data_IF_382207522725
#
_entry.id   IF_382207522725
#
_cell.length_a   1.000
_cell.length_b   1.000
_cell.length_c   1.000
_cell.angle_alpha   90.00
_cell.angle_beta   90.00
_cell.angle_gamma   90.00
#
_symmetry.space_group_name_H-M   'P 1'
#
loop_
_entity.id
_entity.type
_entity.pdbx_description
1 polymer ?
#
# COMPACT_ATOMS: atom_id res chain seq x y z
N UNK A 1 -16.46 -55.35 -8.07
CA UNK A 1 -15.42 -55.38 -7.13
C UNK A 1 -14.55 -54.33 -6.78
N UNK A 2 -14.22 -53.79 -8.17
CA UNK A 2 -13.05 -52.36 -8.28
C UNK A 2 -13.41 -51.48 -7.26
N UNK A 3 -14.75 -50.84 -7.03
CA UNK A 3 -15.68 -49.71 -6.72
C UNK A 3 -16.04 -49.47 -5.25
N UNK A 4 -15.43 -50.87 -4.64
CA UNK A 4 -15.81 -51.32 -3.03
C UNK A 4 -14.71 -50.73 -2.67
N UNK A 5 -13.08 -51.23 -3.63
CA UNK A 5 -11.91 -50.95 -3.00
C UNK A 5 -11.25 -49.32 -2.81
N UNK A 6 -11.83 -48.87 -3.81
CA UNK A 6 -11.68 -47.20 -4.04
C UNK A 6 -12.45 -46.51 -2.99
N UNK A 7 -13.56 -46.98 -2.67
CA UNK A 7 -14.41 -46.42 -1.56
C UNK A 7 -13.48 -46.30 -0.12
N UNK A 8 -13.53 -47.92 0.31
CA UNK A 8 -12.22 -48.06 1.18
C UNK A 8 -11.04 -47.45 2.00
N UNK A 9 -10.25 -46.82 0.89
CA UNK A 9 -9.23 -46.53 0.58
C UNK A 9 -9.16 -44.95 1.00
N UNK A 10 -10.75 -44.03 0.25
CA UNK A 10 -10.83 -42.74 0.70
C UNK A 10 -11.58 -42.66 2.03
N UNK A 11 -12.08 -43.65 2.97
CA UNK A 11 -12.56 -43.51 3.70
C UNK A 11 -11.13 -43.61 5.08
N UNK A 12 -10.22 -44.26 4.62
CA UNK A 12 -8.93 -44.08 5.45
C UNK A 12 -8.05 -43.00 5.77
N UNK A 13 -8.00 -42.23 4.61
CA UNK A 13 -7.20 -40.96 3.85
C UNK A 13 -8.25 -39.84 4.83
N UNK A 14 -9.26 -40.43 4.99
CA UNK A 14 -9.88 -38.86 6.00
C UNK A 14 -10.08 -39.28 7.40
N UNK A 15 -9.75 -40.49 7.88
CA UNK A 15 -9.52 -40.76 9.35
C UNK A 15 -8.25 -40.65 9.72
N UNK A 16 -6.78 -40.26 9.05
CA UNK A 16 -5.99 -39.56 9.03
C UNK A 16 -5.74 -38.21 8.97
N UNK A 17 -6.43 -36.99 9.05
CA UNK A 17 -6.96 -36.01 9.06
C UNK A 17 -7.16 -35.27 10.72
N UNK A 18 -7.53 -35.85 11.85
CA UNK A 18 -8.43 -35.64 12.80
C UNK A 18 -7.97 -35.73 14.20
N UNK A 19 -6.44 -35.97 13.84
CA UNK A 19 -5.35 -36.60 15.23
C UNK A 19 -4.61 -35.83 15.17
N UNK A 20 -4.27 -34.20 15.68
CA UNK A 20 -2.77 -33.29 15.50
C UNK A 20 -3.99 -32.54 17.03
N UNK A 21 -4.41 -32.20 17.50
CA UNK A 21 -4.48 -30.98 18.48
C UNK A 21 -3.83 -31.32 20.35
N UNK A 22 -2.70 -30.55 20.44
CA UNK A 22 -3.08 -30.39 21.72
C UNK A 22 -1.16 -31.20 22.62
N UNK A 23 -0.51 -30.23 22.39
CA UNK A 23 0.25 -30.39 23.85
C UNK A 23 1.05 -29.02 23.51
N UNK A 24 1.58 -28.93 25.01
CA UNK A 24 2.60 -28.09 25.61
C UNK A 24 1.38 -26.08 25.73
N UNK A 25 1.13 -26.48 26.86
CA UNK A 25 1.33 -25.92 28.36
C UNK A 25 2.25 -24.85 28.66
N UNK A 26 1.74 -23.67 29.36
CA UNK A 26 1.90 -22.85 30.10
C UNK A 26 3.12 -22.63 30.79
N UNK A 27 3.94 -21.17 30.46
CA UNK A 27 4.82 -20.61 31.57
C UNK A 27 4.77 -19.07 31.72
N UNK A 28 4.79 -18.84 32.87
CA UNK A 28 4.11 -17.56 33.41
C UNK A 28 5.20 -16.44 33.11
N UNK A 29 4.36 -14.59 33.01
CA UNK A 29 4.64 -13.90 33.22
C UNK A 29 5.61 -13.48 34.51
N UNK A 30 6.91 -13.02 34.89
CA UNK A 30 7.57 -12.13 35.61
C UNK A 30 7.50 -10.64 35.56
N UNK A 31 6.13 -9.81 36.29
CA UNK A 31 6.25 -8.60 36.73
C UNK A 31 6.65 -7.96 38.11
N UNK A 32 7.90 -7.74 38.24
CA UNK A 32 8.39 -6.85 39.50
C UNK A 32 9.65 -6.23 39.65
N UNK A 33 10.15 -4.85 39.13
CA UNK A 33 9.06 -4.27 40.34
C UNK A 33 9.28 -2.60 40.32
N UNK A 34 8.50 -1.80 41.09
CA UNK A 34 8.59 -0.43 41.42
C UNK A 34 9.76 -0.34 42.30
N UNK A 35 10.61 1.25 42.05
CA UNK A 35 10.49 2.01 43.27
C UNK A 35 11.37 3.10 42.59
N UNK A 36 10.94 4.31 42.70
CA UNK A 36 11.09 5.57 43.24
C UNK A 36 12.85 5.93 43.63
N UNK A 37 12.92 7.11 42.72
CA UNK A 37 13.24 8.46 43.76
C UNK A 37 14.19 8.76 42.49
N UNK A 38 13.40 10.24 42.06
CA UNK A 38 14.69 11.12 41.40
C UNK A 38 15.31 12.62 42.45
N UNK A 39 16.20 12.75 42.21
CA UNK A 39 16.74 13.98 42.68
C UNK A 39 16.90 15.44 41.20
N UNK A 40 16.00 16.43 42.09
CA UNK A 40 16.29 17.47 41.91
C UNK A 40 17.64 17.98 41.18
N UNK A 41 16.84 18.99 40.08
CA UNK A 41 17.52 20.06 38.99
C UNK A 41 17.94 21.29 40.26
N UNK A 42 19.41 21.51 39.59
CA UNK A 42 19.74 22.77 39.74
C UNK A 42 21.31 22.88 38.98
N UNK A 43 21.09 24.56 38.98
CA UNK A 43 22.06 25.46 38.44
C UNK A 43 22.80 25.31 37.25
N UNK A 44 22.30 26.45 36.49
CA UNK A 44 22.85 27.15 35.39
C UNK A 44 23.84 27.70 36.16
N UNK A 45 25.51 27.52 35.20
CA UNK A 45 26.04 28.07 35.22
C UNK A 45 26.99 28.16 33.95
N UNK A 46 28.00 29.54 33.38
CA UNK A 46 27.92 30.36 32.81
C UNK A 46 29.04 29.50 32.09
N UNK A 47 29.36 29.90 30.37
CA UNK A 47 30.64 30.47 29.59
C UNK A 47 32.59 30.22 29.96
N UNK A 48 32.67 29.63 29.15
CA UNK A 48 34.14 29.35 28.63
C UNK A 48 34.47 29.28 27.31
N UNK A 49 34.41 30.05 26.71
CA UNK A 49 34.82 30.06 24.91
C UNK A 49 36.68 29.48 24.80
N UNK A 50 36.68 28.45 24.22
CA UNK A 50 37.77 28.16 23.27
C UNK A 50 37.48 27.92 22.08
N UNK A 51 38.42 29.18 21.06
CA UNK A 51 38.82 28.93 19.89
C UNK A 51 39.13 27.57 19.12
N UNK A 52 38.62 27.53 17.17
CA UNK A 52 38.94 26.55 16.89
C UNK A 52 38.78 26.75 15.06
N UNK A 53 39.29 27.52 14.40
CA UNK A 53 39.55 27.67 12.86
C UNK A 53 40.07 26.45 12.47
N UNK A 54 38.97 25.82 12.03
CA UNK A 54 39.23 25.22 10.79
C UNK A 54 38.16 23.76 10.66
N UNK A 55 36.90 24.11 9.50
CA UNK A 55 37.19 23.15 7.88
C UNK A 55 36.18 23.85 7.31
N UNK A 56 36.52 24.40 5.62
CA UNK A 56 35.75 24.94 5.18
C UNK A 56 35.67 24.15 3.50
N UNK A 57 36.40 22.66 3.96
CA UNK A 57 36.52 21.70 2.68
C UNK A 57 35.57 20.63 2.97
N UNK A 58 35.49 20.00 4.19
CA UNK A 58 34.81 18.84 3.76
C UNK A 58 33.33 18.23 4.34
N UNK A 59 32.58 19.71 4.56
CA UNK A 59 31.05 19.38 4.57
C UNK A 59 30.18 19.21 3.35
N UNK A 60 30.92 19.79 2.23
CA UNK A 60 30.33 19.36 0.78
C UNK A 60 30.34 17.84 0.14
N UNK A 61 31.56 17.26 0.68
CA UNK A 61 31.53 15.59 0.04
C UNK A 61 30.40 14.71 1.11
N UNK A 62 30.53 14.91 1.89
CA UNK A 62 29.99 13.66 2.96
C UNK A 62 28.26 14.02 2.90
N UNK A 63 27.78 15.19 2.38
CA UNK A 63 26.35 15.16 2.30
C UNK A 63 26.04 14.70 0.63
N UNK A 64 26.98 14.93 -0.10
CA UNK A 64 26.29 14.41 -1.71
C UNK A 64 26.79 12.73 -1.39
N UNK A 65 27.95 12.08 -0.56
CA UNK A 65 27.53 10.63 -0.40
C UNK A 65 26.88 10.22 0.59
N UNK A 66 26.15 11.15 1.98
CA UNK A 66 25.15 10.56 2.56
C UNK A 66 23.60 10.69 1.89
N UNK A 67 23.51 11.50 0.83
CA UNK A 67 22.22 11.16 0.47
C UNK A 67 22.34 10.01 -0.72
N UNK A 68 23.51 9.64 -1.16
CA UNK A 68 23.00 8.55 -2.41
C UNK A 68 22.81 7.21 -1.70
N UNK A 69 23.66 7.19 -0.31
CA UNK A 69 23.26 6.11 0.83
C UNK A 69 21.50 6.48 0.90
N UNK A 70 21.07 7.33 0.35
CA UNK A 70 19.61 7.67 0.76
C UNK A 70 18.65 7.37 -0.07
N UNK A 71 19.43 6.41 -1.09
CA UNK A 71 18.41 5.58 -2.45
C UNK A 71 16.96 4.71 -2.33
N UNK A 72 17.45 4.55 -0.54
CA UNK A 72 16.27 3.51 0.02
C UNK A 72 15.28 3.96 0.73
N UNK A 73 15.24 5.30 0.94
CA UNK A 73 14.01 5.88 2.10
C UNK A 73 13.57 6.76 1.56
N UNK A 74 12.69 7.24 0.72
CA UNK A 74 11.80 8.16 0.28
C UNK A 74 10.48 7.55 -0.08
N UNK A 75 10.05 6.39 -0.16
CA UNK A 75 9.10 5.23 0.13
C UNK A 75 8.37 5.33 1.12
N UNK A 76 8.20 6.46 1.84
CA UNK A 76 7.63 6.93 3.30
C UNK A 76 6.71 7.79 3.55
N UNK A 77 5.97 8.40 2.38
CA UNK A 77 4.81 9.24 1.88
C UNK A 77 3.38 8.10 2.52
N UNK A 78 3.35 7.60 3.71
CA UNK A 78 2.37 6.68 4.39
C UNK A 78 1.04 7.99 4.68
N UNK A 79 0.07 7.82 4.03
CA UNK A 79 -1.06 8.77 4.30
C UNK A 79 -1.90 9.39 3.53
N UNK A 80 -2.28 8.77 2.71
CA UNK A 80 -3.37 9.08 1.35
C UNK A 80 -3.54 7.76 0.38
N UNK A 81 -4.55 7.24 0.79
CA UNK A 81 -4.84 5.74 -0.45
C UNK A 81 -3.82 4.80 -0.80
N UNK A 82 -4.48 3.62 -0.13
CA UNK A 82 -4.21 2.42 -0.77
C UNK A 82 -4.18 2.54 -2.26
N UNK A 83 -4.05 3.31 -3.11
CA UNK A 83 -4.33 3.23 -4.96
C UNK A 83 -3.37 3.74 -5.42
N UNK A 84 -3.15 3.29 -6.85
CA UNK A 84 -1.84 3.02 -7.53
C UNK A 84 -2.22 4.84 -8.55
N UNK A 85 -2.15 5.69 -7.43
CA UNK A 85 -2.55 7.23 -8.42
C UNK A 85 -1.85 7.83 -9.71
N UNK A 86 -0.76 7.39 -9.80
CA UNK A 86 0.21 7.39 -10.36
C UNK A 86 -0.26 6.08 -11.61
N UNK A 87 -0.64 5.43 -11.83
CA UNK A 87 -1.23 4.42 -13.02
C UNK A 87 -2.23 4.84 -13.94
N UNK A 88 -1.90 4.91 -15.09
CA UNK A 88 -2.77 5.57 -16.20
C UNK A 88 -4.38 4.88 -16.16
N UNK A 89 -4.46 3.42 -15.92
CA UNK A 89 -5.55 2.86 -16.17
C UNK A 89 -6.30 3.17 -14.98
N UNK A 90 -5.87 2.91 -13.73
CA UNK A 90 -6.05 3.79 -12.17
C UNK A 90 -6.85 4.88 -13.05
N UNK A 91 -6.11 5.96 -13.43
CA UNK A 91 -6.82 7.33 -13.73
C UNK A 91 -8.34 7.43 -14.65
N UNK A 92 -7.89 6.48 -15.25
CA UNK A 92 -9.27 6.71 -16.69
C UNK A 92 -10.38 5.39 -15.80
N UNK A 93 -10.00 4.78 -14.78
CA UNK A 93 -11.30 4.12 -14.34
C UNK A 93 -11.55 4.88 -13.17
N UNK A 94 -10.72 5.19 -12.22
CA UNK A 94 -11.23 6.31 -11.12
C UNK A 94 -12.79 7.33 -11.63
N UNK A 95 -12.93 7.68 -12.09
CA UNK A 95 -13.82 8.67 -12.41
C UNK A 95 -14.93 7.82 -13.53
N UNK A 96 -14.73 6.66 -13.90
CA UNK A 96 -15.69 5.72 -14.61
C UNK A 96 -16.72 5.19 -13.73
N UNK A 97 -16.89 5.21 -12.11
CA UNK A 97 -17.71 4.73 -11.31
C UNK A 97 -16.46 3.93 -10.35
N UNK A 98 -15.49 4.33 -9.77
CA UNK A 98 -14.75 3.42 -8.62
C UNK A 98 -15.15 3.97 -7.66
N UNK A 99 -15.33 3.11 -6.38
CA UNK A 99 -16.37 3.13 -5.00
C UNK A 99 -15.61 4.28 -4.49
N UNK A 100 -14.47 4.46 -4.18
CA UNK A 100 -14.54 6.18 -3.72
C UNK A 100 -14.67 7.36 -3.84
N UNK A 101 -15.24 7.52 -5.66
CA UNK A 101 -15.48 7.89 -6.40
C UNK A 101 -17.09 8.91 -6.43
N UNK A 102 -17.40 7.50 -6.51
CA UNK A 102 -18.95 7.41 -6.02
C UNK A 102 -19.71 7.41 -5.08
N UNK A 103 -18.74 7.64 -3.66
CA UNK A 103 -18.87 7.49 -2.24
C UNK A 103 -18.81 9.17 -2.37
N UNK A 104 -17.76 9.74 -3.30
CA UNK A 104 -17.62 11.26 -3.03
C UNK A 104 -18.55 11.85 -3.69
N UNK A 105 -19.20 11.02 -4.52
CA UNK A 105 -20.35 12.20 -5.13
C UNK A 105 -21.87 11.57 -4.59
N UNK A 106 -21.56 11.26 -2.90
CA UNK A 106 -22.97 9.61 -2.92
C UNK A 106 -24.37 10.93 -3.15
N UNK A 107 -24.38 12.06 -2.54
CA UNK A 107 -25.52 13.47 -2.26
C UNK A 107 -25.96 13.84 -3.84
N UNK A 108 -24.78 14.29 -4.63
CA UNK A 108 -25.35 14.31 -6.13
C UNK A 108 -25.97 13.36 -7.03
N UNK A 109 -25.62 12.22 -6.79
CA UNK A 109 -26.40 11.01 -7.20
C UNK A 109 -27.59 10.44 -6.31
N UNK A 110 -27.67 10.77 -5.26
CA UNK A 110 -28.32 10.60 -4.34
C UNK A 110 -28.65 9.14 -4.07
N UNK A 111 -27.62 8.76 -3.54
CA UNK A 111 -27.31 7.41 -3.24
C UNK A 111 -28.40 7.10 -1.67
N UNK A 112 -28.85 5.89 -1.95
CA UNK A 112 -29.31 5.66 -0.49
C UNK A 112 -28.49 4.60 0.32
N UNK A 113 -28.67 4.55 1.68
CA UNK A 113 -27.90 4.04 2.71
C UNK A 113 -27.31 2.71 2.19
N UNK A 114 -28.04 1.72 1.76
CA UNK A 114 -27.79 0.66 1.57
C UNK A 114 -26.27 0.51 0.36
N UNK A 115 -27.06 1.62 -0.83
CA UNK A 115 -25.54 1.80 -1.78
C UNK A 115 -24.42 2.32 -1.26
N UNK A 116 -24.47 3.01 -0.14
CA UNK A 116 -22.96 3.43 0.65
C UNK A 116 -22.51 2.14 1.53
N UNK A 117 -23.06 1.46 2.13
CA UNK A 117 -23.34 0.34 2.69
C UNK A 117 -22.40 -0.16 2.21
N UNK A 118 -22.53 -0.85 0.56
CA UNK A 118 -22.15 -1.78 -0.09
C UNK A 118 -21.07 -1.68 -1.20
N UNK A 119 -20.81 -0.01 -1.43
CA UNK A 119 -19.55 0.25 -2.09
C UNK A 119 -18.95 0.82 -0.86
N UNK A 120 -18.96 0.89 0.16
CA UNK A 120 -17.61 0.65 1.02
C UNK A 120 -17.12 -0.18 1.81
N UNK A 121 -17.79 -1.13 1.55
CA UNK A 121 -17.88 -3.00 2.28
C UNK A 121 -16.82 -2.93 0.58
N UNK A 122 -17.13 -2.68 -0.42
CA UNK A 122 -16.59 -2.57 -1.74
C UNK A 122 -15.41 -2.40 -2.12
N UNK A 123 -15.09 -1.02 -1.47
CA UNK A 123 -14.08 -0.47 -1.81
C UNK A 123 -12.63 -0.90 -0.70
N UNK A 124 -13.62 -1.34 0.84
CA UNK A 124 -12.40 -2.22 1.71
C UNK A 124 -11.75 -3.50 1.46
N UNK A 125 -12.66 -4.43 0.61
CA UNK A 125 -12.40 -5.33 0.11
C UNK A 125 -11.11 -5.22 -1.00
N UNK A 126 -11.57 -4.38 -1.88
CA UNK A 126 -10.59 -3.82 -2.88
C UNK A 126 -8.71 -3.58 -2.13
N UNK A 127 -8.89 -2.74 -1.42
CA UNK A 127 -8.09 -2.07 -0.62
C UNK A 127 -7.36 -3.16 0.18
N UNK A 128 -8.24 -4.07 0.50
CA UNK A 128 -7.26 -5.07 1.47
C UNK A 128 -6.37 -5.61 0.32
N UNK A 129 -7.23 -6.15 -1.00
CA UNK A 129 -6.66 -7.03 -2.16
C UNK A 129 -5.15 -6.30 -2.53
N UNK A 130 -5.64 -4.46 -2.51
CA UNK A 130 -4.43 -4.37 -3.28
C UNK A 130 -2.96 -3.95 -1.84
N UNK A 131 -3.15 -4.04 -1.12
CA UNK A 131 -2.26 -4.63 -0.12
C UNK A 131 -1.43 -5.49 -0.09
N UNK A 132 -2.24 -6.76 0.05
CA UNK A 132 -1.55 -8.15 0.04
C UNK A 132 -0.98 -7.99 -1.84
N UNK A 133 -1.62 -7.65 -2.56
CA UNK A 133 -0.70 -7.57 -4.00
C UNK A 133 0.55 -6.77 -4.19
N UNK A 134 0.39 -5.82 -3.57
CA UNK A 134 1.78 -4.82 -3.55
C UNK A 134 2.55 -5.31 -2.55
N UNK A 135 2.48 -6.01 -1.29
CA UNK A 135 3.57 -6.73 -0.19
C UNK A 135 4.26 -7.70 -1.79
N UNK A 136 3.35 -8.56 -2.41
CA UNK A 136 3.60 -10.00 -3.12
C UNK A 136 4.45 -9.24 -4.14
N UNK A 137 4.15 -7.74 -4.82
CA UNK A 137 5.30 -6.88 -5.88
C UNK A 137 6.48 -6.61 -5.23
N UNK A 138 6.75 -6.14 -3.97
CA UNK A 138 8.11 -5.46 -2.87
C UNK A 138 8.64 -6.71 -2.91
N UNK A 139 8.00 -8.17 -2.81
CA UNK A 139 8.92 -9.26 -2.53
C UNK A 139 9.57 -9.58 -3.69
N UNK A 140 8.67 -9.99 -4.96
CA UNK A 140 9.04 -9.88 -5.98
C UNK A 140 10.55 -9.13 -6.69
N UNK A 141 10.20 -7.66 -5.92
CA UNK A 141 11.28 -6.87 -6.49
C UNK A 141 12.68 -6.67 -5.99
N UNK A 142 11.97 -7.52 -4.81
CA UNK A 142 13.41 -7.37 -3.85
C UNK A 142 13.91 -8.81 -4.38
N UNK A 143 13.34 -9.72 -5.05
CA UNK A 143 14.35 -10.77 -5.46
C UNK A 143 14.86 -10.80 -6.94
N UNK A 144 14.56 -9.75 -7.48
CA UNK A 144 14.82 -9.41 -8.70
C UNK A 144 16.25 -8.78 -8.22
N UNK A 145 16.49 -7.75 -7.53
CA UNK A 145 17.40 -6.85 -7.19
C UNK A 145 18.50 -7.98 -6.54
N UNK A 146 18.45 -8.93 -5.84
CA UNK A 146 18.98 -10.15 -5.40
C UNK A 146 19.41 -10.87 -6.36
N UNK A 147 18.70 -11.28 -7.40
CA UNK A 147 19.23 -11.88 -8.66
C UNK A 147 20.24 -10.94 -9.82
N UNK A 148 19.74 -9.57 -9.48
CA UNK A 148 20.38 -8.97 -10.54
C UNK A 148 21.99 -8.50 -10.11
N UNK A 149 21.99 -8.45 -8.43
CA UNK A 149 23.35 -8.54 -7.93
C UNK A 149 24.38 -9.16 -7.81
N UNK A 150 24.02 -10.70 -8.35
CA UNK A 150 24.90 -11.81 -7.84
C UNK A 150 25.92 -11.52 -9.45
N UNK A 151 26.91 -12.43 -9.03
CA UNK A 151 28.07 -12.19 -9.73
C UNK A 151 27.84 -12.93 -11.04
N UNK A 152 27.13 -14.06 -11.43
CA UNK A 152 26.65 -14.61 -12.71
C UNK A 152 25.15 -14.04 -12.85
N UNK A 153 24.90 -13.74 -14.21
CA UNK A 153 23.32 -12.54 -14.40
C UNK A 153 22.64 -14.07 -14.81
N UNK A 154 21.90 -14.53 -14.08
CA UNK A 154 21.08 -15.61 -14.69
C UNK A 154 20.03 -15.12 -14.93
N UNK A 155 20.18 -14.86 -16.87
CA UNK A 155 19.01 -14.47 -17.66
C UNK A 155 17.49 -15.13 -17.46
N UNK A 156 18.10 -16.59 -17.49
CA UNK A 156 16.22 -17.22 -17.33
C UNK A 156 15.45 -16.58 -15.99
N UNK A 157 16.22 -16.88 -14.75
CA UNK A 157 15.64 -16.52 -13.57
C UNK A 157 15.37 -15.21 -13.28
N UNK A 158 15.87 -13.49 -14.06
CA UNK A 158 15.82 -13.02 -14.20
C UNK A 158 14.04 -12.40 -14.99
N UNK A 159 13.91 -12.97 -15.93
CA UNK A 159 13.30 -12.80 -17.12
C UNK A 159 11.85 -13.36 -16.14
N UNK A 160 12.11 -14.99 -15.74
CA UNK A 160 11.08 -15.44 -14.83
C UNK A 160 10.62 -14.41 -13.78
N UNK A 161 11.33 -13.17 -12.88
CA UNK A 161 10.71 -12.72 -12.29
C UNK A 161 10.26 -11.46 -12.44
N UNK A 162 10.80 -10.59 -13.77
CA UNK A 162 10.25 -9.73 -14.43
C UNK A 162 8.44 -10.08 -14.92
N UNK A 163 8.73 -11.04 -15.56
CA UNK A 163 7.43 -11.66 -16.08
C UNK A 163 5.96 -11.70 -14.72
N UNK A 164 6.86 -12.32 -13.81
CA UNK A 164 5.72 -12.58 -12.59
C UNK A 164 5.66 -10.90 -11.69
N UNK A 165 6.42 -9.87 -11.76
CA UNK A 165 6.20 -8.81 -11.33
C UNK A 165 5.20 -8.03 -12.67
N UNK A 166 5.41 -8.23 -13.44
CA UNK A 166 4.57 -7.73 -14.58
C UNK A 166 2.76 -8.38 -14.62
N UNK A 167 3.05 -9.19 -14.46
CA UNK A 167 1.76 -10.47 -14.00
C UNK A 167 1.14 -10.02 -12.71
N UNK A 168 1.61 -9.05 -12.18
CA UNK A 168 1.33 -8.61 -10.15
C UNK A 168 0.58 -7.37 -10.87
N UNK A 169 0.99 -6.57 -11.40
CA UNK A 169 0.39 -5.18 -11.80
C UNK A 169 -0.38 -5.20 -12.74
N UNK A 170 -0.52 -6.29 -14.11
CA UNK A 170 -1.35 -6.61 -14.41
C UNK A 170 -2.86 -7.37 -13.97
N UNK A 171 -2.76 -7.95 -12.86
CA UNK A 171 -3.48 -8.32 -12.07
C UNK A 171 -4.56 -7.20 -11.43
N UNK A 172 -3.66 -6.13 -10.77
CA UNK A 172 -3.98 -4.80 -9.90
C UNK A 172 -4.64 -4.07 -11.11
N UNK A 173 -4.35 -4.10 -12.04
CA UNK A 173 -5.35 -2.99 -13.09
C UNK A 173 -6.48 -3.76 -13.31
N UNK A 174 -6.40 -5.53 -13.60
CA UNK A 174 -7.79 -5.76 -13.34
C UNK A 174 -8.41 -5.67 -12.40
N UNK A 175 -8.05 -5.65 -11.46
CA UNK A 175 -8.75 -5.78 -10.40
C UNK A 175 -9.82 -4.18 -9.93
N UNK A 176 -8.87 -3.11 -10.61
CA UNK A 176 -9.43 -1.81 -10.71
C UNK A 176 -10.90 -2.20 -11.65
N UNK A 177 -10.87 -2.81 -12.82
CA UNK A 177 -11.80 -3.07 -13.46
C UNK A 177 -13.10 -3.41 -13.01
N UNK A 178 -12.98 -4.41 -12.57
CA UNK A 178 -13.85 -5.79 -11.69
C UNK A 178 -14.27 -4.85 -10.29
N UNK A 179 -13.67 -4.00 -10.03
CA UNK A 179 -14.11 -2.92 -8.82
C UNK A 179 -14.97 -2.44 -9.24
N UNK A 180 -14.46 -1.62 -10.74
CA UNK A 180 -15.48 -0.93 -11.09
C UNK A 180 -16.87 -1.12 -11.72
N UNK A 181 -16.69 -2.20 -12.37
CA UNK A 181 -17.86 -3.04 -12.73
C UNK A 181 -18.92 -3.45 -11.86
N UNK A 182 -18.42 -3.94 -10.52
CA UNK A 182 -19.06 -4.28 -9.45
C UNK A 182 -19.58 -2.53 -8.64
N UNK A 183 -19.13 -2.07 -8.31
CA UNK A 183 -19.32 -0.78 -8.31
C UNK A 183 -20.44 -0.29 -9.37
N UNK A 184 -20.68 -0.01 -10.65
CA UNK A 184 -21.66 0.20 -11.41
C UNK A 184 -22.95 -0.79 -11.38
N UNK A 185 -23.04 -2.06 -10.87
CA UNK A 185 -23.98 -2.64 -10.86
C UNK A 185 -25.09 -2.52 -9.16
N UNK A 186 -24.24 -1.70 -8.41
CA UNK A 186 -24.74 -0.92 -7.21
C UNK A 186 -25.69 -0.26 -7.60
N UNK A 187 -25.39 0.77 -8.64
CA UNK A 187 -26.31 1.95 -8.79
C UNK A 187 -27.49 1.64 -9.81
N UNK A 188 -28.42 2.40 -9.50
CA UNK A 188 -29.30 2.16 -10.77
C UNK A 188 -29.16 2.97 -12.42
N UNK A 189 -29.94 2.52 -12.96
CA UNK A 189 -30.04 3.17 -14.36
C UNK A 189 -29.67 4.58 -14.44
N UNK A 190 -30.74 5.00 -13.69
CA UNK A 190 -30.73 7.07 -13.77
C UNK A 190 -29.67 7.33 -12.92
N UNK A 191 -28.83 7.05 -12.15
CA UNK A 191 -27.48 7.04 -11.46
C UNK A 191 -26.44 6.55 -12.67
N UNK A 192 -26.18 5.77 -12.90
CA UNK A 192 -25.54 5.31 -14.09
C UNK A 192 -25.46 6.26 -15.31
N UNK A 193 -26.19 6.94 -15.85
CA UNK A 193 -26.42 7.93 -16.78
C UNK A 193 -25.66 9.26 -16.53
N UNK A 194 -25.60 9.25 -15.14
CA UNK A 194 -25.54 10.70 -14.27
C UNK A 194 -23.71 10.98 -14.37
N UNK A 195 -23.09 9.79 -14.89
CA UNK A 195 -21.85 9.46 -14.66
C UNK A 195 -21.00 10.19 -15.51
N UNK A 196 -21.32 10.23 -16.64
CA UNK A 196 -20.19 10.62 -17.98
C UNK A 196 -20.22 12.50 -17.54
N UNK A 197 -21.01 13.23 -16.85
CA UNK A 197 -21.42 14.55 -16.51
C UNK A 197 -20.77 14.88 -15.13
N UNK A 198 -20.69 13.97 -14.03
CA UNK A 198 -20.31 13.77 -12.94
C UNK A 198 -18.76 13.60 -13.43
N UNK A 199 -18.08 13.32 -14.12
CA UNK A 199 -16.81 12.73 -14.68
C UNK A 199 -16.28 14.48 -15.29
N UNK A 200 -16.70 14.92 -15.72
CA UNK A 200 -16.02 15.89 -16.79
C UNK A 200 -16.02 17.35 -14.95
N UNK A 201 -17.12 17.34 -14.32
CA UNK A 201 -16.99 18.29 -12.82
C UNK A 201 -15.71 17.82 -12.35
N UNK A 202 -15.22 16.60 -12.16
CA UNK A 202 -13.87 16.34 -11.63
C UNK A 202 -12.81 16.90 -12.31
N UNK A 203 -12.88 18.08 -13.01
CA UNK A 203 -11.60 18.30 -13.81
C UNK A 203 -10.07 17.88 -12.89
N UNK A 204 -9.30 16.73 -13.28
CA UNK A 204 -8.15 16.79 -12.39
C UNK A 204 -7.31 17.12 -13.94
N UNK A 205 -6.85 18.27 -13.61
CA UNK A 205 -6.15 19.47 -14.47
C UNK A 205 -7.23 20.64 -14.76
N UNK A 206 -6.30 22.02 -14.42
CA UNK A 206 -6.86 23.37 -14.92
C UNK A 206 -7.53 24.31 -13.94
N UNK A 207 -6.28 24.99 -12.74
CA UNK A 207 -6.39 26.18 -12.53
C UNK A 207 -5.16 26.15 -12.15
N UNK A 208 -4.30 27.10 -12.88
CA UNK A 208 -2.46 27.65 -12.38
C UNK A 208 -3.41 28.35 -11.28
N UNK A 209 -2.38 28.21 -10.37
CA UNK A 209 -2.18 28.97 -9.02
C UNK A 209 -0.59 29.33 -9.43
N UNK A 210 0.08 29.69 -10.11
CA UNK A 210 1.12 30.60 -10.82
C UNK A 210 0.60 32.17 -11.40
N UNK A 211 0.98 33.29 -10.88
CA UNK A 211 1.36 34.41 -11.34
C UNK A 211 -0.19 35.20 -10.75
N UNK A 212 0.91 35.71 -9.63
CA UNK A 212 0.25 36.75 -8.61
C UNK A 212 1.17 37.67 -9.42
N UNK A 213 0.00 38.51 -10.42
CA UNK A 213 0.58 39.85 -10.70
C UNK A 213 1.35 40.61 -9.56
N UNK A 214 3.17 41.65 -10.54
CA UNK A 214 3.76 42.53 -9.80
C UNK A 214 3.04 43.24 -8.40
N UNK A 215 3.58 43.23 -7.42
CA UNK A 215 3.68 44.58 -6.42
C UNK A 215 4.69 45.27 -7.08
N UNK A 216 4.58 46.21 -7.75
CA UNK A 216 5.64 47.27 -7.89
C UNK A 216 5.62 48.05 -6.39
N UNK A 217 6.69 48.60 -5.75
CA UNK A 217 6.63 49.77 -4.77
C UNK A 217 7.87 50.31 -5.52
#
# INVERSE_FOLDING_TARGET
MKNRIVKMTMLAISLMLVYGLAYAQHAPASQTGSSTTGPQQSMMHKGQKMGGMMQKGQMMGGMMQGMMKNCGMMQGKMGGHATLPKDPVFKILFTSGYPAYLLKSAQKLNLSENQIKALNNLKLSFVKTVIKKKADLQIAQIDLRQLAGAKNLAYSKIKAKINAINSIEAGLRLNVLNTVQKSRKILTAKQLQQLPELSKSCGVGGKGMMGGKGMMK
#
